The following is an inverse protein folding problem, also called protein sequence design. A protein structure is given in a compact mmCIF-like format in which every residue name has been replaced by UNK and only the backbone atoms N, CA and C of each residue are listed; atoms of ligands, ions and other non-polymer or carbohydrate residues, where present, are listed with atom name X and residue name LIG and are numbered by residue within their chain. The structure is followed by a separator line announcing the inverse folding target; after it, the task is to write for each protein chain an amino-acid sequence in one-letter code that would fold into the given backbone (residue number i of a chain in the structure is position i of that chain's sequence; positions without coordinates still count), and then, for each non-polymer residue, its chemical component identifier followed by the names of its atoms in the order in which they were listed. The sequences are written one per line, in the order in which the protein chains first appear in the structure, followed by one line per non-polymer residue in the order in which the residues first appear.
data_IF_459708837019
#
_entry.id   IF_459708837019
#
_cell.length_a   1.000
_cell.length_b   1.000
_cell.length_c   1.000
_cell.angle_alpha   90.00
_cell.angle_beta   90.00
_cell.angle_gamma   90.00
#
_symmetry.space_group_name_H-M   'P 1'
#
loop_
_entity.id
_entity.type
_entity.pdbx_description
1 polymer ?
#
# COMPACT_ATOMS: atom_id res chain seq x y z
N UNK A 1 -23.67 9.22 10.24
CA UNK A 1 -24.03 7.61 9.95
C UNK A 1 -23.22 7.51 8.17
N UNK A 2 -22.14 8.22 8.32
CA UNK A 2 -21.08 8.15 7.02
C UNK A 2 -19.87 7.71 7.12
N UNK A 3 -19.21 7.91 8.24
CA UNK A 3 -17.73 7.82 8.27
C UNK A 3 -17.60 5.87 8.34
N UNK A 4 -18.28 5.33 8.85
CA UNK A 4 -17.84 3.81 8.57
C UNK A 4 -18.22 2.33 7.84
N UNK A 5 -19.34 3.21 6.98
CA UNK A 5 -19.64 2.78 5.91
C UNK A 5 -18.25 2.61 4.55
N UNK A 6 -17.93 4.34 4.32
CA UNK A 6 -17.09 4.59 4.00
C UNK A 6 -15.38 3.72 4.34
N UNK A 7 -15.26 3.52 5.59
CA UNK A 7 -14.09 2.98 6.37
C UNK A 7 -14.26 1.42 5.43
N UNK A 8 -15.66 1.13 6.02
CA UNK A 8 -15.72 -0.29 5.45
C UNK A 8 -15.65 -0.83 3.65
N UNK A 9 -16.28 0.43 3.02
CA UNK A 9 -15.92 0.05 1.31
C UNK A 9 -14.32 0.61 1.45
N UNK A 10 -13.25 1.31 2.00
CA UNK A 10 -12.06 1.07 1.78
C UNK A 10 -11.37 -0.03 2.17
N UNK A 11 -11.99 -0.61 3.04
CA UNK A 11 -11.23 -2.55 3.80
C UNK A 11 -10.42 -3.06 2.67
N UNK A 12 -11.91 -3.40 1.59
CA UNK A 12 -12.14 -3.67 0.23
C UNK A 12 -10.73 -3.96 0.20
N UNK A 13 -9.84 -2.45 -0.10
CA UNK A 13 -9.06 -2.00 -0.78
C UNK A 13 -7.23 -2.45 0.10
N UNK A 14 -7.88 -2.80 0.93
CA UNK A 14 -6.70 -3.25 2.19
C UNK A 14 -5.56 -4.58 1.79
N UNK A 15 -4.15 -3.42 1.42
CA UNK A 15 -3.17 -4.58 0.84
C UNK A 15 -2.91 -5.48 1.57
N UNK A 16 -3.18 -5.88 2.49
CA UNK A 16 -3.00 -6.89 3.60
C UNK A 16 -4.31 -7.63 3.04
N UNK A 17 -5.44 -7.16 2.66
CA UNK A 17 -6.21 -8.23 2.26
C UNK A 17 -6.92 -8.60 1.18
N UNK A 18 -6.11 -7.87 -0.08
CA UNK A 18 -6.10 -8.54 -1.50
C UNK A 18 -6.29 -9.36 -1.92
N UNK A 19 -5.66 -10.29 -1.77
CA UNK A 19 -5.50 -11.87 -2.24
C UNK A 19 -6.74 -12.66 -1.38
N UNK A 20 -6.83 -12.17 -0.23
CA UNK A 20 -8.16 -13.00 0.19
C UNK A 20 -9.43 -12.28 -0.48
N UNK A 21 -9.91 -10.70 -0.49
CA UNK A 21 -11.00 -10.64 -1.10
C UNK A 21 -11.01 -10.75 -2.82
N UNK A 22 -9.80 -11.46 -2.95
CA UNK A 22 -9.91 -11.94 -4.92
C UNK A 22 -10.25 -13.75 -4.37
N UNK A 23 -9.86 -14.06 -3.35
CA UNK A 23 -10.29 -15.84 -3.37
C UNK A 23 -12.14 -15.86 -2.98
N UNK A 24 -11.94 -14.81 -2.27
CA UNK A 24 -13.51 -14.82 -1.69
C UNK A 24 -14.74 -13.96 -2.69
N UNK A 25 -14.28 -13.21 -3.82
CA UNK A 25 -14.88 -13.07 -4.46
C UNK A 25 -15.49 -11.37 -4.48
N UNK A 26 -14.80 -11.29 -3.28
CA UNK A 26 -15.14 -9.79 -2.84
C UNK A 26 -14.33 -8.38 -4.12
N UNK A 27 -13.40 -8.96 -4.58
CA UNK A 27 -13.43 -7.52 -5.08
C UNK A 27 -12.30 -8.76 -6.47
N UNK A 28 -12.70 -7.55 -7.82
CA UNK A 28 -12.01 -8.43 -8.86
C UNK A 28 -10.66 -7.82 -9.83
N UNK A 29 -9.91 -8.13 -10.17
CA UNK A 29 -8.79 -7.70 -10.86
C UNK A 29 -8.64 -6.46 -11.20
N UNK A 30 -9.46 -6.26 -12.35
CA UNK A 30 -9.89 -4.67 -13.15
C UNK A 30 -10.25 -4.16 -12.24
N UNK A 31 -11.21 -4.22 -11.10
CA UNK A 31 -11.49 -3.37 -10.52
C UNK A 31 -10.77 -2.97 -9.14
N UNK A 32 -9.77 -3.79 -8.64
CA UNK A 32 -8.45 -2.87 -8.25
C UNK A 32 -7.39 -1.76 -9.45
N UNK A 33 -7.29 -2.49 -9.97
CA UNK A 33 -6.30 -1.73 -11.04
C UNK A 33 -7.05 -0.58 -11.29
N UNK A 34 -8.21 -0.44 -11.82
CA UNK A 34 -8.79 0.72 -11.62
C UNK A 34 -8.65 1.59 -10.36
N UNK A 35 -8.83 1.25 -9.44
CA UNK A 35 -8.16 2.05 -8.12
C UNK A 35 -7.33 2.06 -7.96
N UNK A 36 -5.92 1.17 -8.12
CA UNK A 36 -5.03 1.93 -8.42
C UNK A 36 -4.52 3.44 -9.21
N UNK A 37 -5.14 2.93 -10.49
CA UNK A 37 -4.42 4.07 -11.23
C UNK A 37 -5.32 5.27 -10.63
N UNK A 38 -6.41 5.49 -9.96
CA UNK A 38 -7.58 6.53 -9.33
C UNK A 38 -7.01 7.05 -8.28
N UNK A 39 -5.54 6.41 -7.58
CA UNK A 39 -4.84 7.21 -6.71
C UNK A 39 -3.56 8.28 -6.93
N UNK A 40 -3.79 9.28 -6.08
CA UNK A 40 -3.23 10.69 -6.61
C UNK A 40 -1.92 10.20 -6.29
N UNK A 41 -0.40 10.92 -7.23
CA UNK A 41 0.51 10.82 -6.88
C UNK A 41 1.13 11.55 -5.57
N UNK A 42 1.82 10.96 -4.80
CA UNK A 42 2.80 11.66 -4.12
C UNK A 42 3.81 11.61 -3.68
N UNK A 43 3.96 11.27 -4.41
CA UNK A 43 6.10 11.27 -5.14
C UNK A 43 6.46 13.08 -4.63
N UNK A 44 5.67 13.91 -4.43
CA UNK A 44 5.89 15.34 -4.65
C UNK A 44 5.99 15.52 -2.96
N UNK A 45 5.24 14.53 -1.98
CA UNK A 45 5.18 14.12 -0.34
C UNK A 45 6.48 13.84 -0.13
N UNK A 46 7.25 12.98 -1.04
CA UNK A 46 8.30 11.73 -0.30
C UNK A 46 9.56 13.01 -0.01
N UNK A 47 10.08 12.36 0.89
CA UNK A 47 11.76 13.01 1.45
C UNK A 47 12.85 11.63 0.85
N UNK A 48 13.81 12.29 0.03
CA UNK A 48 14.39 11.39 0.36
C UNK A 48 15.21 11.30 0.93
N UNK A 49 15.33 9.61 1.58
CA UNK A 49 15.84 9.24 3.00
C UNK A 49 17.28 8.46 1.82
N UNK A 50 18.53 9.41 2.05
CA UNK A 50 19.76 8.32 2.04
C UNK A 50 20.13 7.81 2.87
N UNK A 51 20.18 6.63 3.34
CA UNK A 51 21.09 5.51 4.38
C UNK A 51 21.91 5.67 3.49
N UNK A 52 22.70 6.67 4.90
CA UNK A 52 24.38 6.11 4.49
C UNK A 52 24.78 5.15 4.73
N UNK A 53 25.51 3.80 3.95
CA UNK A 53 26.00 2.96 4.05
C UNK A 53 27.16 2.90 4.98
N UNK A 54 26.40 2.08 6.48
CA UNK A 54 26.92 1.23 7.20
C UNK A 54 27.98 -0.03 6.81
N UNK A 55 29.01 0.98 6.05
CA UNK A 55 30.39 0.60 5.71
C UNK A 55 31.10 0.52 7.07
N UNK A 56 30.88 0.38 8.46
CA UNK A 56 31.93 1.18 9.19
C UNK A 56 31.35 0.16 10.57
N UNK A 57 32.15 -1.71 10.50
CA UNK A 57 32.81 -2.14 11.07
C UNK A 57 32.81 -3.81 11.32
N UNK A 58 33.38 -4.31 9.86
CA UNK A 58 34.26 -5.26 9.79
C UNK A 58 35.41 -5.52 9.34
N UNK A 59 36.23 -4.89 10.36
CA UNK A 59 37.71 -5.09 10.95
C UNK A 59 37.77 -5.21 12.12
N UNK A 60 37.46 -6.43 12.96
CA UNK A 60 38.20 -7.08 14.22
C UNK A 60 37.72 -7.99 14.30
N UNK A 61 38.72 -9.22 13.60
CA UNK A 61 39.70 -9.57 14.56
C UNK A 61 40.73 -10.27 13.27
#
# INVERSE_FOLDING_TARGET
MSGLRRALDQLKYDRRMIEWNYSEGLLVKEEYEKFLQSLPDLKHRAVELTLEDENKDSESH
#
